data_IF_619866677883
#
_entry.id   IF_619866677883
#
_cell.length_a   1.000
_cell.length_b   1.000
_cell.length_c   1.000
_cell.angle_alpha   90.00
_cell.angle_beta   90.00
_cell.angle_gamma   90.00
#
_symmetry.space_group_name_H-M   'P 1'
#
loop_
_entity.id
_entity.type
_entity.pdbx_description
1 polymer ?
#
# COMPACT_ATOMS: atom_id res chain seq x y z
N UNK A 1 33.56 37.47 -33.37
CA UNK A 1 32.95 36.26 -33.42
C UNK A 1 33.24 35.17 -32.47
N UNK A 2 34.31 34.70 -32.57
CA UNK A 2 34.56 33.66 -31.05
C UNK A 2 34.48 33.90 -29.53
N UNK A 3 34.75 35.55 -29.78
CA UNK A 3 34.70 36.14 -28.02
C UNK A 3 33.03 35.99 -27.46
N UNK A 4 31.95 36.23 -28.67
CA UNK A 4 30.42 36.31 -28.25
C UNK A 4 29.89 34.41 -27.96
N UNK A 5 30.11 33.51 -28.76
CA UNK A 5 30.10 32.37 -28.52
C UNK A 5 30.13 31.84 -26.91
N UNK A 6 31.28 32.25 -26.52
CA UNK A 6 32.39 31.63 -25.72
C UNK A 6 31.61 32.37 -23.93
N UNK A 7 31.28 33.56 -24.39
CA UNK A 7 30.26 34.34 -23.57
C UNK A 7 28.93 33.48 -23.19
N UNK A 8 28.16 33.30 -24.36
CA UNK A 8 26.68 33.04 -24.21
C UNK A 8 26.92 31.25 -23.48
N UNK A 9 28.16 30.56 -24.07
CA UNK A 9 28.27 28.74 -23.34
C UNK A 9 28.35 29.42 -21.60
N UNK A 10 29.16 30.36 -21.23
CA UNK A 10 29.22 30.79 -19.64
C UNK A 10 27.64 31.06 -19.25
N UNK A 11 26.91 31.77 -20.06
CA UNK A 11 26.17 32.19 -19.24
C UNK A 11 24.68 30.83 -19.48
N UNK A 12 25.27 30.24 -20.64
CA UNK A 12 24.05 28.47 -20.18
C UNK A 12 24.59 27.87 -19.60
N UNK A 13 25.99 27.70 -19.05
CA UNK A 13 26.34 26.93 -17.52
C UNK A 13 25.89 27.57 -16.27
N UNK A 14 25.63 28.65 -16.26
CA UNK A 14 25.23 29.52 -15.14
C UNK A 14 23.73 29.15 -14.84
N UNK A 15 23.06 29.01 -15.91
CA UNK A 15 21.44 29.12 -16.02
C UNK A 15 21.35 27.39 -15.79
N UNK A 16 22.28 26.43 -16.01
CA UNK A 16 21.84 24.87 -15.86
C UNK A 16 22.41 25.04 -14.41
N UNK A 17 23.33 25.50 -13.71
CA UNK A 17 24.06 25.16 -12.59
C UNK A 17 23.24 26.14 -11.66
N UNK A 18 22.13 26.98 -11.73
CA UNK A 18 20.91 27.57 -11.17
C UNK A 18 19.88 26.60 -10.81
N UNK A 19 19.26 25.81 -12.23
CA UNK A 19 18.40 24.76 -12.13
C UNK A 19 18.92 23.45 -11.27
N UNK A 20 20.05 23.46 -11.24
CA UNK A 20 20.56 21.80 -10.88
C UNK A 20 20.39 22.04 -9.46
N UNK A 21 21.03 23.55 -8.63
CA UNK A 21 20.49 24.02 -7.40
C UNK A 21 19.08 24.07 -7.16
N UNK A 22 18.51 24.71 -7.59
CA UNK A 22 17.42 25.09 -6.93
C UNK A 22 15.87 23.25 -7.23
N UNK A 23 16.87 22.79 -8.31
CA UNK A 23 16.01 20.88 -8.65
C UNK A 23 16.56 20.52 -6.98
N UNK A 24 18.33 20.53 -7.04
CA UNK A 24 18.54 19.66 -5.61
C UNK A 24 17.76 20.20 -4.54
N UNK A 25 17.28 21.62 -4.08
CA UNK A 25 17.14 22.10 -2.73
C UNK A 25 15.56 21.22 -2.76
N UNK A 26 14.82 21.59 -3.97
CA UNK A 26 13.40 20.95 -3.91
C UNK A 26 13.73 19.06 -3.43
N UNK A 27 14.41 18.51 -4.10
CA UNK A 27 14.54 17.22 -3.82
C UNK A 27 14.87 17.59 -2.25
N UNK A 28 15.59 17.82 -1.84
CA UNK A 28 16.16 18.05 -0.58
C UNK A 28 14.77 17.82 0.48
N UNK A 29 13.55 19.11 0.27
CA UNK A 29 12.61 19.28 1.09
C UNK A 29 11.59 18.23 0.72
N UNK A 30 11.15 17.61 -0.32
CA UNK A 30 10.79 16.78 -0.09
C UNK A 30 10.51 15.10 0.05
N UNK A 31 12.43 14.86 0.35
CA UNK A 31 12.59 13.53 1.32
C UNK A 31 12.61 14.02 2.51
N UNK A 32 12.78 15.31 2.60
CA UNK A 32 12.31 15.35 4.52
C UNK A 32 10.61 15.80 4.91
N UNK A 33 10.02 15.93 4.00
CA UNK A 33 8.72 15.85 4.09
C UNK A 33 8.01 14.49 4.09
N UNK A 34 8.74 13.03 2.96
CA UNK A 34 8.42 11.93 2.99
C UNK A 34 8.58 11.65 4.41
N UNK A 35 10.38 11.63 4.89
CA UNK A 35 10.76 11.32 5.90
C UNK A 35 9.59 11.50 7.11
N UNK A 36 9.58 12.79 7.08
CA UNK A 36 8.30 13.06 8.40
C UNK A 36 6.70 12.52 8.24
N UNK A 37 6.04 12.03 7.02
CA UNK A 37 5.22 12.00 7.00
C UNK A 37 5.65 10.01 7.21
N UNK A 38 6.74 9.48 6.97
CA UNK A 38 6.83 8.36 6.99
C UNK A 38 6.81 7.64 8.32
N UNK A 39 7.26 9.02 8.95
CA UNK A 39 7.57 8.19 11.08
C UNK A 39 6.08 8.81 11.67
N UNK A 40 4.80 10.00 10.57
CA UNK A 40 3.89 10.20 11.62
C UNK A 40 3.21 8.72 11.14
N UNK A 41 2.88 8.08 10.00
CA UNK A 41 2.36 6.88 9.61
C UNK A 41 3.26 5.44 10.52
N UNK A 42 4.59 5.46 10.56
CA UNK A 42 5.40 4.34 11.55
C UNK A 42 4.65 4.67 12.85
N UNK A 43 4.36 5.68 14.02
CA UNK A 43 3.57 5.61 14.86
C UNK A 43 2.33 5.28 14.95
N UNK A 44 1.67 5.37 13.73
CA UNK A 44 0.60 4.54 14.15
C UNK A 44 0.18 3.16 13.74
N UNK A 45 0.09 2.59 14.95
CA UNK A 45 -0.22 1.16 15.41
C UNK A 45 -1.35 0.83 14.27
N UNK A 46 -1.13 -0.19 13.45
CA UNK A 46 -2.17 -0.81 12.64
C UNK A 46 -2.35 -2.80 13.64
N UNK A 47 -3.34 -2.65 14.86
CA UNK A 47 -3.41 -3.97 15.20
C UNK A 47 -3.12 -5.32 14.71
N UNK A 48 -4.21 -5.11 13.40
CA UNK A 48 -4.65 -6.31 12.35
C UNK A 48 -3.09 -6.52 11.58
N UNK A 49 -2.22 -5.69 11.62
CA UNK A 49 -0.97 -5.85 10.83
C UNK A 49 0.35 -5.86 11.61
N UNK A 50 0.38 -6.26 13.22
CA UNK A 50 1.43 -6.28 14.33
C UNK A 50 0.55 -7.71 14.66
N UNK A 51 -0.54 -8.30 14.60
CA UNK A 51 -0.73 -9.64 14.72
C UNK A 51 -0.04 -10.52 14.45
N UNK A 52 0.69 -11.90 15.22
CA UNK A 52 0.50 -12.65 14.23
C UNK A 52 -0.10 -13.79 13.42
N UNK A 53 0.67 -14.37 12.49
CA UNK A 53 -0.83 -14.60 11.30
C UNK A 53 -1.37 -15.89 12.31
N UNK A 54 -1.24 -16.49 13.52
CA UNK A 54 -1.45 -17.47 14.02
C UNK A 54 -2.88 -17.09 14.37
N UNK A 55 -2.20 -15.63 15.15
CA UNK A 55 -3.87 -14.97 15.98
C UNK A 55 -4.64 -14.56 14.95
N UNK A 56 -4.43 -14.14 13.59
CA UNK A 56 -5.78 -13.47 12.86
C UNK A 56 -6.14 -14.85 11.71
N UNK A 57 -5.66 -15.83 12.10
CA UNK A 57 -5.93 -17.18 11.59
C UNK A 57 -6.96 -17.48 12.44
N UNK A 58 -7.43 -17.50 14.08
CA UNK A 58 -8.11 -17.73 14.68
C UNK A 58 -8.72 -16.72 14.57
N UNK A 59 -8.92 -15.54 14.32
CA UNK A 59 -9.44 -14.47 14.48
C UNK A 59 -11.11 -14.53 13.45
N UNK A 60 -10.03 -15.13 12.13
CA UNK A 60 -10.77 -15.75 10.78
C UNK A 60 -11.49 -16.36 11.02
N UNK A 61 -11.33 -17.71 12.13
CA UNK A 61 -12.06 -19.10 12.15
C UNK A 61 -13.17 -18.34 13.21
N UNK A 62 -13.09 -17.83 14.15
CA UNK A 62 -14.31 -17.07 15.08
C UNK A 62 -15.22 -16.91 14.27
N UNK A 63 -14.80 -15.66 12.84
CA UNK A 63 -15.66 -14.95 12.47
C UNK A 63 -16.62 -15.84 10.96
N UNK A 64 -15.96 -16.99 10.76
CA UNK A 64 -16.72 -17.94 10.05
C UNK A 64 -17.47 -18.87 10.41
N UNK A 65 -16.97 -19.20 12.08
CA UNK A 65 -18.09 -19.89 12.53
C UNK A 65 -19.46 -19.00 13.41
N UNK A 66 -19.15 -17.65 13.54
CA UNK A 66 -20.53 -16.62 13.72
C UNK A 66 -21.40 -16.01 12.97
N UNK A 67 -20.66 -16.58 11.73
CA UNK A 67 -21.08 -16.28 10.67
C UNK A 67 -21.44 -17.37 9.54
N UNK A 68 -21.79 -18.04 9.83
CA UNK A 68 -21.99 -19.12 9.10
C UNK A 68 -22.41 -19.48 7.42
N UNK A 69 -23.17 -18.23 6.75
CA UNK A 69 -23.43 -17.89 6.47
C UNK A 69 -22.55 -17.10 5.00
N UNK A 70 -21.28 -16.59 5.61
CA UNK A 70 -20.84 -15.52 5.10
C UNK A 70 -19.90 -16.33 4.54
N UNK A 71 -19.34 -16.73 2.86
CA UNK A 71 -18.15 -16.64 2.41
C UNK A 71 -16.96 -16.39 2.79
N UNK A 72 -16.27 -17.37 3.58
CA UNK A 72 -14.77 -16.92 4.07
C UNK A 72 -13.92 -16.38 2.87
N UNK A 73 -14.50 -16.01 1.53
CA UNK A 73 -13.82 -15.65 0.32
C UNK A 73 -13.85 -13.57 0.57
N UNK A 74 -14.44 -13.21 1.40
CA UNK A 74 -14.76 -12.22 1.94
C UNK A 74 -13.72 -11.83 2.50
N UNK A 75 -12.74 -12.23 3.14
CA UNK A 75 -11.87 -12.21 3.90
C UNK A 75 -11.04 -12.07 3.14
N UNK A 76 -10.44 -12.42 1.42
CA UNK A 76 -9.19 -12.31 0.63
C UNK A 76 -9.46 -11.17 -0.12
N UNK A 77 -10.53 -10.60 0.27
CA UNK A 77 -10.33 -9.03 -0.26
C UNK A 77 -10.26 -8.00 0.26
N UNK A 78 -9.62 -8.12 1.40
CA UNK A 78 -9.48 -7.08 2.17
C UNK A 78 -7.90 -6.66 1.84
N UNK A 79 -6.89 -7.25 1.98
CA UNK A 79 -5.68 -7.01 1.63
C UNK A 79 -4.54 -8.51 1.57
N UNK A 80 -3.28 -7.83 1.11
CA UNK A 80 -2.82 -9.10 0.59
C UNK A 80 -3.00 -9.69 1.19
N UNK A 81 -1.87 -9.22 3.02
CA UNK A 81 -1.92 -9.98 4.23
C UNK A 81 -2.90 -11.25 4.54
N UNK A 82 -4.34 -10.59 4.63
CA UNK A 82 -5.66 -11.16 4.67
C UNK A 82 -5.53 -12.06 3.89
N UNK A 83 -5.23 -11.98 2.72
CA UNK A 83 -5.50 -13.15 1.26
C UNK A 83 -4.75 -14.15 1.87
N UNK A 84 -3.40 -13.79 1.84
CA UNK A 84 -2.21 -15.00 2.35
C UNK A 84 -2.62 -15.47 2.98
N UNK A 85 -3.13 -15.04 4.43
CA UNK A 85 -3.45 -15.88 5.51
C UNK A 85 -4.97 -17.03 5.45
N UNK A 86 -5.93 -15.97 4.59
CA UNK A 86 -7.00 -16.53 4.76
C UNK A 86 -6.79 -18.19 3.65
N UNK A 87 -6.05 -18.03 2.56
CA UNK A 87 -5.87 -18.77 1.58
C UNK A 87 -5.03 -20.07 2.53
N UNK A 88 -4.30 -19.71 3.46
CA UNK A 88 -3.22 -20.45 3.95
C UNK A 88 -4.05 -21.35 5.08
N UNK A 89 -4.73 -20.65 5.48
CA UNK A 89 -5.48 -21.65 6.69
C UNK A 89 -6.75 -22.47 6.05
N UNK A 90 -6.35 -23.28 5.60
CA UNK A 90 -6.93 -24.93 5.22
C UNK A 90 -8.16 -25.10 6.35
N UNK A 91 -8.53 -24.95 7.43
CA UNK A 91 -9.58 -25.10 8.43
C UNK A 91 -10.66 -23.62 8.18
N UNK A 92 -10.69 -23.00 7.51
CA UNK A 92 -11.77 -21.55 7.02
C UNK A 92 -12.50 -22.41 5.90
N UNK A 93 -11.85 -23.04 5.42
CA UNK A 93 -12.60 -23.84 3.55
C UNK A 93 -13.10 -25.12 4.18
N UNK A 94 -13.10 -26.02 5.54
CA UNK A 94 -14.14 -26.91 5.71
C UNK A 94 -15.43 -27.45 5.55
N UNK A 95 -15.83 -26.26 6.00
CA UNK A 95 -17.18 -25.56 6.48
C UNK A 95 -17.72 -25.01 4.75
N UNK A 96 -17.55 -24.44 3.59
CA UNK A 96 -17.68 -24.21 2.83
C UNK A 96 -19.39 -24.63 2.27
N UNK A 97 -20.40 -24.31 2.65
CA UNK A 97 -21.66 -24.64 1.79
C UNK A 97 -21.10 -23.80 0.54
N UNK A 98 -21.28 -24.12 -0.64
CA UNK A 98 -21.81 -23.87 -2.22
C UNK A 98 -23.48 -22.92 -1.62
N UNK A 99 -23.53 -21.99 -1.65
CA UNK A 99 -24.70 -21.49 -2.03
C UNK A 99 -24.63 -20.87 -3.49
N UNK A 100 -25.30 -22.16 -4.15
CA UNK A 100 -25.32 -22.18 -5.38
C UNK A 100 -26.58 -20.84 -5.72
N UNK A 101 -26.25 -19.65 -5.80
CA UNK A 101 -27.48 -18.22 -5.90
C UNK A 101 -26.66 -16.92 -6.11
N UNK A 102 -26.00 -16.82 -7.62
CA UNK A 102 -25.71 -15.68 -8.06
C UNK A 102 -25.89 -14.16 -6.93
N UNK A 103 -25.19 -13.04 -7.05
CA UNK A 103 -25.00 -11.72 -7.10
C UNK A 103 -23.94 -11.68 -6.42
N UNK A 104 -22.47 -11.10 -7.09
CA UNK A 104 -21.64 -10.80 -6.91
C UNK A 104 -21.58 -9.48 -6.90
N UNK A 105 -22.39 -8.48 -6.40
CA UNK A 105 -22.30 -7.21 -7.21
C UNK A 105 -22.61 -6.07 -6.62
N UNK A 106 -21.68 -6.36 -4.84
CA UNK A 106 -21.92 -5.30 -4.14
C UNK A 106 -20.71 -5.16 -2.70
N UNK A 107 -19.42 -5.35 -2.97
CA UNK A 107 -18.30 -5.32 -2.27
C UNK A 107 -17.61 -4.77 -3.07
N UNK A 108 -17.43 -3.72 -4.24
CA UNK A 108 -16.56 -2.95 -4.61
C UNK A 108 -15.85 -2.09 -3.41
N UNK A 109 -14.65 -2.86 -3.29
CA UNK A 109 -13.43 -1.67 -2.33
C UNK A 109 -12.47 -1.57 -3.22
N UNK A 110 -12.29 -0.27 -3.81
CA UNK A 110 -11.15 -0.41 -4.87
C UNK A 110 -10.05 -0.37 -4.77
N UNK A 111 -9.24 -0.53 -6.02
CA UNK A 111 -7.37 -1.31 -5.69
C UNK A 111 -6.69 -0.06 -5.17
N UNK A 112 -6.12 -0.09 -4.11
CA UNK A 112 -4.91 0.62 -3.67
C UNK A 112 -3.66 -0.74 -4.04
#
# INVERSE_FOLDING_TARGET
MAQTKAAELRAHLSRIAQELNALQSQMMSLHAERATVASQLGAIVYPILSLPNELVSEIFSLYVKDHPKRSPMCLTWVCKLWRDIAISTCSLWTSFRSHSGVLFHLIAFPPY
#
